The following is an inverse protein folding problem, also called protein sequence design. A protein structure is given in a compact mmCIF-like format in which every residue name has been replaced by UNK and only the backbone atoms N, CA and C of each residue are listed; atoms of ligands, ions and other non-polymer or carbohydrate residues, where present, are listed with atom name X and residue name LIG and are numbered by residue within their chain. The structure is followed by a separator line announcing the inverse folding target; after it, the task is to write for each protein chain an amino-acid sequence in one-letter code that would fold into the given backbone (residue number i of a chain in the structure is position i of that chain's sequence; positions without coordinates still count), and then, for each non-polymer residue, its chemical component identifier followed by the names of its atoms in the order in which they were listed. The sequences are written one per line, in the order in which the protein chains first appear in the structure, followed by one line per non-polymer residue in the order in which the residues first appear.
data_IF_522014368559
#
_entry.id   IF_522014368559
#
_cell.length_a   1.000
_cell.length_b   1.000
_cell.length_c   1.000
_cell.angle_alpha   90.00
_cell.angle_beta   90.00
_cell.angle_gamma   90.00
#
_symmetry.space_group_name_H-M   'P 1'
#
loop_
_entity.id
_entity.type
_entity.pdbx_description
1 polymer ?
#
# COMPACT_ATOMS: atom_id res chain seq x y z
N UNK A 1 -10.42 22.37 -25.53
CA UNK A 1 -10.51 22.69 -24.06
C UNK A 1 -11.91 24.00 -24.28
N UNK A 2 -12.91 23.87 -23.09
CA UNK A 2 -14.00 24.74 -23.39
C UNK A 2 -14.16 25.64 -22.26
N UNK A 3 -13.91 27.13 -22.84
CA UNK A 3 -13.82 28.28 -21.87
C UNK A 3 -15.27 28.64 -21.98
N UNK A 4 -15.36 29.26 -20.56
CA UNK A 4 -16.77 29.78 -20.13
C UNK A 4 -16.25 31.27 -19.50
N UNK A 5 -17.52 32.22 -19.63
CA UNK A 5 -17.20 33.53 -19.22
C UNK A 5 -18.07 33.73 -17.37
N UNK A 6 -17.19 34.34 -16.93
CA UNK A 6 -17.74 34.06 -15.13
C UNK A 6 -18.85 35.11 -15.85
N UNK A 7 -20.01 35.45 -15.25
CA UNK A 7 -21.50 36.41 -15.38
C UNK A 7 -21.80 36.56 -13.77
N UNK A 8 -22.01 37.87 -13.42
CA UNK A 8 -22.82 38.44 -12.37
C UNK A 8 -24.16 38.21 -12.81
N UNK A 9 -25.01 38.08 -11.55
CA UNK A 9 -26.53 37.80 -11.28
C UNK A 9 -26.80 38.44 -9.83
N UNK A 10 -27.46 39.09 -10.25
CA UNK A 10 -28.11 40.21 -8.78
C UNK A 10 -26.94 40.93 -8.32
N UNK A 11 -26.92 41.50 -6.92
CA UNK A 11 -25.79 42.18 -6.32
C UNK A 11 -24.36 41.69 -6.83
N UNK A 12 -24.15 40.59 -6.17
CA UNK A 12 -22.70 40.45 -5.84
C UNK A 12 -22.16 39.01 -6.43
N UNK A 13 -23.39 37.98 -6.89
CA UNK A 13 -23.11 36.93 -6.98
C UNK A 13 -22.15 36.49 -8.33
N UNK A 14 -21.16 36.15 -8.48
CA UNK A 14 -20.78 35.24 -9.52
C UNK A 14 -21.09 33.99 -10.31
N UNK A 15 -21.38 33.79 -11.42
CA UNK A 15 -21.98 32.65 -11.49
C UNK A 15 -21.20 32.20 -13.46
N UNK A 16 -21.06 30.39 -13.41
CA UNK A 16 -20.52 30.13 -14.41
C UNK A 16 -21.33 28.92 -15.63
N UNK A 17 -21.91 28.98 -16.25
CA UNK A 17 -22.58 28.17 -17.28
C UNK A 17 -22.12 26.37 -16.78
N UNK A 18 -22.99 25.77 -16.56
CA UNK A 18 -22.31 24.07 -16.45
C UNK A 18 -22.48 23.53 -18.05
N UNK A 19 -21.45 23.03 -18.58
CA UNK A 19 -21.76 21.79 -19.85
C UNK A 19 -23.00 21.27 -19.97
N UNK A 20 -23.67 21.87 -21.30
CA UNK A 20 -25.11 21.20 -21.39
C UNK A 20 -24.62 19.52 -21.41
N UNK A 21 -23.88 18.90 -22.19
CA UNK A 21 -23.08 17.38 -22.14
C UNK A 21 -23.05 17.03 -20.52
N UNK A 22 -22.53 17.71 -20.25
CA UNK A 22 -22.36 17.20 -18.69
C UNK A 22 -23.74 17.28 -17.61
N UNK A 23 -24.52 18.00 -18.13
CA UNK A 23 -25.56 18.01 -17.76
C UNK A 23 -26.23 16.93 -17.81
N UNK A 24 -26.47 16.41 -19.12
CA UNK A 24 -27.50 15.71 -19.81
C UNK A 24 -26.79 14.46 -19.32
N UNK A 25 -25.25 14.02 -19.00
CA UNK A 25 -24.81 13.05 -18.29
C UNK A 25 -25.43 12.23 -17.62
N UNK A 26 -24.90 13.06 -16.40
CA UNK A 26 -25.98 13.02 -14.87
C UNK A 26 -27.38 13.49 -14.29
N UNK A 27 -28.47 13.83 -15.45
CA UNK A 27 -29.48 14.00 -15.34
C UNK A 27 -29.58 15.13 -14.73
N UNK A 28 -28.90 16.46 -15.04
CA UNK A 28 -28.64 17.02 -13.95
C UNK A 28 -30.03 17.95 -14.40
N UNK A 29 -31.09 18.96 -13.56
CA UNK A 29 -32.00 19.86 -13.88
C UNK A 29 -31.92 20.94 -12.87
N UNK A 30 -32.79 21.97 -13.16
CA UNK A 30 -33.24 23.07 -12.26
C UNK A 30 -33.22 22.40 -10.84
N UNK A 31 -32.55 23.14 -9.67
CA UNK A 31 -32.51 22.63 -8.87
C UNK A 31 -32.09 21.28 -8.22
N UNK A 32 -31.10 20.54 -9.24
CA UNK A 32 -29.94 19.70 -8.92
C UNK A 32 -28.73 20.27 -8.26
N UNK A 33 -28.33 19.21 -7.15
CA UNK A 33 -27.50 20.14 -6.16
C UNK A 33 -26.36 19.55 -6.78
N UNK A 34 -25.33 20.32 -6.84
CA UNK A 34 -23.71 19.60 -7.05
C UNK A 34 -22.95 19.88 -5.88
N UNK A 35 -21.87 19.52 -5.35
CA UNK A 35 -20.63 19.48 -4.68
C UNK A 35 -19.74 20.36 -5.24
N UNK A 36 -19.01 21.03 -4.68
CA UNK A 36 -17.82 22.37 -4.86
C UNK A 36 -16.47 21.81 -4.00
N UNK A 37 -15.62 21.34 -4.69
CA UNK A 37 -14.54 21.04 -4.10
C UNK A 37 -13.23 21.91 -4.57
N UNK A 38 -12.34 22.33 -3.66
CA UNK A 38 -10.81 23.26 -4.27
C UNK A 38 -9.74 22.81 -4.24
N UNK A 39 -9.30 22.51 -5.42
CA UNK A 39 -7.86 21.78 -5.12
C UNK A 39 -6.62 22.69 -4.91
N UNK A 40 -5.64 21.99 -4.50
CA UNK A 40 -4.86 23.57 -3.79
C UNK A 40 -3.98 24.35 -4.94
N UNK A 41 -4.09 23.77 -6.06
CA UNK A 41 -3.71 24.75 -7.34
C UNK A 41 -4.89 25.46 -8.14
N UNK A 42 -6.29 25.98 -7.12
CA UNK A 42 -7.31 26.74 -7.59
C UNK A 42 -8.21 26.07 -7.86
N UNK A 43 -8.18 25.13 -8.78
CA UNK A 43 -9.33 24.26 -9.30
C UNK A 43 -10.41 24.14 -8.87
N UNK A 44 -11.80 24.55 -8.96
CA UNK A 44 -12.70 24.30 -8.88
C UNK A 44 -13.29 22.89 -10.05
N UNK A 45 -13.25 21.71 -8.87
CA UNK A 45 -14.11 20.38 -8.80
C UNK A 45 -15.62 20.47 -9.03
N UNK A 46 -16.29 20.17 -9.89
CA UNK A 46 -18.02 19.91 -9.79
C UNK A 46 -18.28 18.69 -10.06
N UNK A 47 -19.18 17.81 -8.73
CA UNK A 47 -19.25 16.92 -9.14
C UNK A 47 -20.83 16.74 -8.52
N UNK A 48 -21.87 15.97 -9.37
CA UNK A 48 -23.10 15.88 -9.27
C UNK A 48 -23.16 15.31 -7.51
N UNK A 49 -24.18 16.10 -6.56
CA UNK A 49 -24.35 15.90 -5.20
C UNK A 49 -25.43 14.49 -5.15
N UNK A 50 -26.23 14.04 -5.88
CA UNK A 50 -26.50 12.71 -6.02
C UNK A 50 -25.94 11.76 -7.30
N UNK A 51 -24.47 10.98 -6.46
CA UNK A 51 -23.85 10.40 -7.58
C UNK A 51 -25.13 9.31 -7.65
N UNK A 52 -25.50 9.67 -9.29
CA UNK A 52 -26.23 8.19 -9.80
C UNK A 52 -26.19 7.21 -9.08
N UNK A 53 -27.04 6.94 -9.06
CA UNK A 53 -27.35 5.07 -8.38
C UNK A 53 -26.68 3.64 -9.33
N UNK A 54 -25.94 4.38 -10.39
CA UNK A 54 -25.21 3.31 -11.00
C UNK A 54 -23.71 2.68 -10.77
N UNK A 55 -24.05 2.71 -9.05
CA UNK A 55 -23.29 1.97 -8.52
C UNK A 55 -23.16 0.33 -8.62
N UNK A 56 -23.31 -0.04 -10.40
CA UNK A 56 -23.33 -1.30 -10.88
C UNK A 56 -21.74 -1.85 -10.88
N UNK A 57 -20.79 -0.75 -10.75
CA UNK A 57 -19.32 -1.37 -10.44
C UNK A 57 -18.76 -1.42 -9.40
N UNK A 58 -20.15 -1.60 -8.25
CA UNK A 58 -19.45 -1.90 -7.09
C UNK A 58 -19.73 -3.31 -6.63
N UNK A 59 -20.60 -3.82 -7.12
CA UNK A 59 -20.71 -5.50 -6.89
C UNK A 59 -20.05 -6.32 -8.08
N UNK A 60 -19.36 -7.05 -7.42
CA UNK A 60 -18.76 -8.07 -7.98
C UNK A 60 -19.07 -9.92 -7.60
N UNK A 61 -19.67 -10.67 -8.48
CA UNK A 61 -19.42 -11.81 -8.67
C UNK A 61 -18.49 -12.55 -8.97
N UNK A 62 -17.92 -13.76 -8.30
CA UNK A 62 -17.05 -14.85 -8.13
C UNK A 62 -17.66 -16.19 -8.50
N UNK A 63 -17.51 -16.57 -9.10
CA UNK A 63 -17.31 -18.48 -9.46
C UNK A 63 -15.94 -19.19 -9.44
N UNK A 64 -16.01 -19.69 -8.17
CA UNK A 64 -14.69 -19.84 -7.71
C UNK A 64 -14.32 -21.08 -8.32
N UNK A 65 -13.54 -21.41 -8.94
CA UNK A 65 -12.53 -22.34 -9.93
C UNK A 65 -11.95 -23.86 -9.12
N UNK A 66 -11.50 -24.37 -9.76
CA UNK A 66 -10.25 -25.58 -8.65
C UNK A 66 -8.93 -24.93 -8.12
N UNK A 67 -8.85 -23.53 -8.73
CA UNK A 67 -7.43 -22.46 -8.84
C UNK A 67 -7.90 -21.87 -7.85
N UNK A 68 -7.83 -21.67 -6.60
CA UNK A 68 -7.92 -21.28 -5.31
C UNK A 68 -6.69 -19.79 -5.33
N UNK A 69 -6.15 -19.91 -6.00
CA UNK A 69 -4.65 -18.55 -5.96
C UNK A 69 -5.24 -17.62 -7.03
N UNK A 70 -5.46 -18.37 -7.83
CA UNK A 70 -6.57 -17.71 -9.44
C UNK A 70 -7.66 -16.80 -8.61
N UNK A 71 -8.50 -17.50 -7.96
CA UNK A 71 -9.84 -16.98 -7.24
C UNK A 71 -9.03 -15.65 -6.48
N UNK A 72 -8.29 -16.00 -5.61
CA UNK A 72 -7.92 -14.90 -4.47
C UNK A 72 -7.12 -13.93 -5.54
N UNK A 73 -6.48 -13.97 -6.13
CA UNK A 73 -5.71 -12.96 -6.78
C UNK A 73 -7.18 -12.23 -7.96
N UNK A 74 -7.90 -12.65 -8.23
CA UNK A 74 -9.05 -11.94 -8.60
C UNK A 74 -9.74 -11.41 -7.68
N UNK A 75 -9.92 -12.08 -6.66
CA UNK A 75 -10.56 -10.93 -5.10
C UNK A 75 -9.77 -9.55 -4.85
N UNK A 76 -8.66 -10.08 -4.80
CA UNK A 76 -7.90 -8.89 -4.63
C UNK A 76 -7.80 -7.90 -5.51
N UNK A 77 -7.84 -8.14 -6.74
CA UNK A 77 -7.68 -7.07 -7.87
C UNK A 77 -9.14 -6.69 -7.36
N UNK A 78 -9.94 -6.85 -7.63
CA UNK A 78 -11.46 -6.46 -7.08
C UNK A 78 -11.58 -5.38 -6.02
N UNK A 79 -11.20 -5.86 -4.93
CA UNK A 79 -10.72 -4.90 -3.96
C UNK A 79 -10.23 -4.12 -3.86
N UNK A 80 -9.25 -3.89 -4.54
CA UNK A 80 -7.99 -3.12 -5.09
C UNK A 80 -9.27 -1.79 -5.95
N UNK A 81 -9.62 -2.06 -6.64
CA UNK A 81 -10.53 -1.57 -8.11
C UNK A 81 -11.60 -0.94 -7.02
N UNK A 82 -11.98 -0.98 -5.79
CA UNK A 82 -12.93 -0.78 -5.03
C UNK A 82 -14.33 -1.29 -4.77
N UNK A 83 -14.39 -2.48 -5.19
CA UNK A 83 -15.36 -3.49 -4.78
C UNK A 83 -16.00 -2.71 -3.66
N UNK A 84 -17.72 -2.63 -3.54
CA UNK A 84 -18.51 -2.60 -2.04
C UNK A 84 -18.84 -4.04 -1.86
N UNK A 85 -19.27 -4.49 -2.69
CA UNK A 85 -19.99 -5.99 -2.64
C UNK A 85 -19.43 -7.38 -3.41
N UNK A 86 -19.12 -7.82 -3.05
CA UNK A 86 -18.53 -9.27 -3.45
C UNK A 86 -19.55 -10.59 -2.91
N UNK A 87 -20.05 -11.12 -4.14
CA UNK A 87 -20.46 -12.42 -3.76
C UNK A 87 -19.42 -13.73 -4.44
N UNK A 88 -19.58 -14.73 -3.45
CA UNK A 88 -18.74 -15.72 -4.11
C UNK A 88 -19.21 -16.88 -4.11
N UNK A 89 -19.42 -17.84 -5.09
CA UNK A 89 -20.00 -18.65 -5.50
C UNK A 89 -18.91 -20.32 -5.76
N UNK A 90 -19.05 -21.09 -4.94
CA UNK A 90 -18.42 -22.26 -4.50
C UNK A 90 -19.08 -23.55 -4.71
N UNK A 91 -18.68 -24.81 -5.66
CA UNK A 91 -19.30 -26.15 -5.32
C UNK A 91 -18.78 -27.15 -4.32
N UNK A 92 -17.72 -26.13 -4.04
CA UNK A 92 -17.05 -26.70 -2.55
C UNK A 92 -17.45 -26.36 -1.07
N UNK A 93 -17.87 -26.55 0.25
CA UNK A 93 -18.14 -25.15 1.25
C UNK A 93 -16.65 -25.38 1.71
N UNK A 94 -15.88 -26.05 1.77
CA UNK A 94 -14.13 -26.16 2.16
C UNK A 94 -13.57 -25.34 1.29
N UNK A 95 -13.93 -25.00 -0.01
CA UNK A 95 -13.26 -24.10 -1.32
C UNK A 95 -13.79 -22.55 -0.64
N UNK A 96 -15.14 -22.37 -0.28
CA UNK A 96 -15.51 -21.19 -0.21
C UNK A 96 -14.92 -21.17 1.13
N UNK A 97 -14.90 -21.81 2.66
CA UNK A 97 -14.53 -20.99 3.80
C UNK A 97 -13.00 -20.75 3.45
N UNK A 98 -11.93 -21.26 2.73
CA UNK A 98 -10.85 -20.78 2.33
C UNK A 98 -10.34 -19.64 1.82
N UNK A 99 -11.84 -19.36 0.92
CA UNK A 99 -11.50 -18.06 -0.12
C UNK A 99 -11.57 -17.01 0.95
N UNK A 100 -12.97 -17.15 1.71
CA UNK A 100 -13.30 -16.14 2.46
C UNK A 100 -12.42 -16.22 3.88
N UNK A 101 -12.11 -17.12 4.80
CA UNK A 101 -11.08 -16.44 5.57
C UNK A 101 -9.83 -15.79 4.95
N UNK A 102 -9.18 -16.41 4.10
CA UNK A 102 -7.86 -15.40 3.21
C UNK A 102 -8.06 -14.24 2.82
N UNK A 103 -9.29 -13.68 1.98
CA UNK A 103 -9.63 -12.77 1.68
C UNK A 103 -9.74 -11.93 3.02
N UNK A 104 -10.54 -12.10 3.92
CA UNK A 104 -10.97 -11.42 5.13
C UNK A 104 -9.46 -11.36 5.97
N UNK A 105 -8.47 -12.38 5.97
CA UNK A 105 -6.90 -12.27 6.23
C UNK A 105 -6.03 -11.13 5.58
N UNK A 106 -6.59 -10.92 3.99
CA UNK A 106 -5.60 -9.65 3.59
C UNK A 106 -6.86 -8.60 3.27
N UNK A 107 -7.79 -8.44 3.65
CA UNK A 107 -8.31 -7.57 3.05
C UNK A 107 -9.15 -6.35 4.35
N UNK A 108 -9.30 -4.93 4.21
CA UNK A 108 -9.34 -4.64 5.89
C UNK A 108 -11.03 -3.77 4.87
N UNK A 109 -11.60 -3.74 5.89
CA UNK A 109 -13.16 -2.93 5.53
C UNK A 109 -14.20 -4.25 5.42
N UNK A 110 -14.03 -5.37 5.04
CA UNK A 110 -14.25 -6.44 4.29
C UNK A 110 -15.86 -7.35 5.78
N UNK A 111 -16.27 -7.53 5.68
CA UNK A 111 -17.42 -8.76 6.06
C UNK A 111 -17.95 -9.96 5.68
N UNK A 112 -18.09 -10.57 6.48
CA UNK A 112 -19.51 -11.58 5.86
C UNK A 112 -20.81 -11.25 6.20
N UNK A 113 -22.06 -10.85 5.39
CA UNK A 113 -23.35 -10.17 6.17
C UNK A 113 -24.07 -11.40 5.35
N UNK A 114 -23.94 -12.78 4.39
CA UNK A 114 -24.41 -13.69 4.01
C UNK A 114 -23.86 -14.63 3.84
N UNK A 115 -23.83 -15.82 4.05
CA UNK A 115 -23.39 -16.98 4.20
C UNK A 115 -24.31 -18.18 3.87
N UNK A 116 -23.95 -19.55 2.77
CA UNK A 116 -24.75 -20.84 2.82
C UNK A 116 -23.52 -21.58 2.16
N UNK A 117 -24.13 -22.75 2.25
CA UNK A 117 -23.69 -23.96 1.68
C UNK A 117 -22.35 -23.81 0.43
N UNK A 118 -23.00 -23.02 -0.55
CA UNK A 118 -22.32 -22.91 -2.05
C UNK A 118 -22.19 -21.19 -2.18
N UNK A 119 -22.49 -20.15 -1.50
CA UNK A 119 -22.78 -18.71 -1.38
C UNK A 119 -21.92 -18.18 -0.44
N UNK A 120 -21.24 -16.86 -0.66
CA UNK A 120 -21.16 -16.18 0.67
C UNK A 120 -20.88 -14.79 0.07
N UNK A 121 -21.80 -14.08 0.67
CA UNK A 121 -21.83 -12.23 0.42
C UNK A 121 -21.38 -11.92 1.60
N UNK A 122 -19.86 -11.03 0.68
CA UNK A 122 -19.31 -9.93 1.52
C UNK A 122 -19.25 -8.32 1.10
N UNK A 123 -19.30 -7.65 2.22
CA UNK A 123 -19.55 -6.33 1.81
C UNK A 123 -18.64 -5.57 2.42
N UNK A 124 -18.14 -4.07 2.36
CA UNK A 124 -17.56 -3.25 2.45
C UNK A 124 -18.43 -2.20 3.71
N UNK A 125 -17.96 -2.22 5.05
CA UNK A 125 -18.61 -2.18 6.17
C UNK A 125 -18.58 -0.72 6.12
N UNK A 126 -16.71 -0.25 5.80
CA UNK A 126 -16.28 1.03 6.39
C UNK A 126 -16.61 2.11 5.33
N UNK A 127 -17.88 2.64 5.97
CA UNK A 127 -18.74 3.65 5.21
C UNK A 127 -17.33 5.07 4.67
N UNK A 128 -16.46 5.39 5.30
CA UNK A 128 -15.72 6.77 5.14
C UNK A 128 -14.18 5.36 5.78
N UNK A 129 -12.96 6.20 5.03
CA UNK A 129 -12.21 5.36 5.13
C UNK A 129 -10.94 6.37 6.56
N UNK A 130 -11.29 5.50 7.59
CA UNK A 130 -11.09 6.14 9.29
C UNK A 130 -9.50 6.08 9.39
N UNK A 131 -8.81 4.78 8.64
CA UNK A 131 -8.16 4.62 8.51
C UNK A 131 -7.10 5.24 7.39
N UNK A 132 -6.35 6.62 7.48
CA UNK A 132 -5.71 7.47 6.43
C UNK A 132 -4.30 6.38 6.03
N UNK A 133 -3.87 6.95 4.44
CA UNK A 133 -2.70 6.50 3.97
C UNK A 133 -1.76 6.79 5.09
N UNK A 134 -1.32 8.11 5.85
CA UNK A 134 -0.17 8.18 6.81
C UNK A 134 -0.33 7.15 8.24
N UNK A 135 -1.76 7.05 8.49
CA UNK A 135 -1.58 5.48 9.68
C UNK A 135 -1.33 4.23 9.04
N UNK A 136 -1.65 4.21 7.93
CA UNK A 136 -1.46 2.56 7.12
C UNK A 136 0.16 2.47 6.96
N UNK A 137 0.71 3.45 6.41
CA UNK A 137 1.75 3.78 6.05
C UNK A 137 2.48 3.05 7.23
N UNK A 138 2.33 3.92 8.67
CA UNK A 138 3.26 4.08 10.15
C UNK A 138 2.75 2.92 10.20
N UNK A 139 2.19 1.63 10.07
CA UNK A 139 1.72 0.73 11.09
C UNK A 139 2.60 -0.21 9.76
N UNK A 140 2.62 -0.30 8.62
CA UNK A 140 2.93 -0.94 7.68
C UNK A 140 4.80 -0.97 7.65
N UNK A 141 5.89 0.19 8.23
CA UNK A 141 6.27 0.88 8.64
C UNK A 141 7.22 0.05 9.83
N UNK A 142 6.20 0.24 11.15
CA UNK A 142 6.28 -0.67 12.16
C UNK A 142 6.25 -2.14 12.14
N UNK A 143 5.87 -2.56 10.80
CA UNK A 143 5.46 -3.66 10.95
C UNK A 143 6.74 -4.43 10.39
N UNK A 144 7.47 -3.99 9.19
CA UNK A 144 8.47 -4.25 8.46
C UNK A 144 9.98 -4.01 9.10
N UNK A 145 10.21 -2.80 10.18
CA UNK A 145 11.60 -2.68 10.81
C UNK A 145 11.06 -4.18 12.17
N UNK A 146 9.80 -4.29 12.47
CA UNK A 146 9.67 -5.48 13.42
C UNK A 146 10.42 -6.92 12.80
N UNK A 147 9.65 -6.91 11.31
CA UNK A 147 10.62 -8.38 10.54
C UNK A 147 11.99 -8.34 10.44
N UNK A 148 12.55 -7.25 10.08
CA UNK A 148 14.01 -7.17 9.63
C UNK A 148 14.80 -7.35 11.05
N UNK A 149 14.33 -6.77 11.87
CA UNK A 149 15.09 -6.96 13.44
C UNK A 149 14.87 -8.12 13.94
N UNK A 150 13.91 -9.10 14.10
CA UNK A 150 13.48 -9.92 14.52
C UNK A 150 13.75 -11.09 13.78
N UNK A 151 14.45 -10.78 12.08
CA UNK A 151 15.38 -12.07 11.17
C UNK A 151 16.41 -12.10 11.69
N UNK A 152 17.42 -11.55 12.84
CA UNK A 152 18.58 -11.66 13.19
C UNK A 152 18.72 -11.51 14.83
N UNK A 153 17.59 -11.91 15.18
CA UNK A 153 17.43 -12.47 16.90
C UNK A 153 18.04 -13.89 17.33
N UNK A 154 18.35 -13.49 18.41
CA UNK A 154 18.77 -14.88 19.15
C UNK A 154 17.47 -15.43 19.84
N UNK A 155 16.69 -14.54 19.80
CA UNK A 155 15.31 -15.23 20.35
C UNK A 155 14.38 -15.99 19.51
N UNK A 156 14.33 -17.60 19.48
CA UNK A 156 13.74 -18.11 18.71
C UNK A 156 12.08 -17.75 18.34
N UNK A 157 12.02 -17.17 17.67
CA UNK A 157 10.35 -16.49 16.96
C UNK A 157 9.80 -17.51 15.84
N UNK A 158 8.36 -18.01 16.26
CA UNK A 158 8.01 -19.10 15.52
C UNK A 158 7.58 -18.18 14.36
N UNK A 159 7.83 -19.49 13.30
CA UNK A 159 7.15 -19.21 11.64
C UNK A 159 6.17 -18.67 11.55
N UNK A 160 5.16 -18.98 12.16
CA UNK A 160 3.58 -18.78 12.39
C UNK A 160 3.43 -17.16 12.86
N UNK A 161 4.65 -16.76 13.73
CA UNK A 161 4.72 -15.40 13.92
C UNK A 161 5.23 -14.55 13.04
N UNK A 162 6.20 -14.81 12.30
CA UNK A 162 6.18 -14.20 10.98
C UNK A 162 5.79 -14.08 9.72
N UNK A 163 4.63 -14.99 9.62
CA UNK A 163 4.42 -15.43 8.47
C UNK A 163 2.41 -13.71 9.01
N UNK A 164 2.18 -14.38 10.30
CA UNK A 164 1.30 -13.02 10.05
C UNK A 164 1.68 -11.69 10.13
N UNK A 165 2.27 -11.02 10.52
CA UNK A 165 3.64 -9.86 10.55
C UNK A 165 3.37 -9.78 8.95
N UNK A 166 4.06 -10.61 8.25
CA UNK A 166 4.20 -10.65 6.38
C UNK A 166 2.99 -10.34 6.23
N UNK A 167 1.97 -11.40 6.22
CA UNK A 167 0.40 -10.60 6.16
C UNK A 167 -0.35 -9.79 6.27
N UNK A 168 0.03 -9.22 7.39
CA UNK A 168 -0.30 -8.03 8.17
C UNK A 168 0.23 -6.92 7.25
N UNK A 169 1.98 -6.78 6.91
CA UNK A 169 2.44 -5.90 5.66
C UNK A 169 1.50 -5.82 4.08
N UNK A 170 0.88 -7.14 3.98
CA UNK A 170 0.38 -7.36 2.83
C UNK A 170 -0.73 -6.96 2.54
N UNK A 171 -1.52 -6.88 3.53
CA UNK A 171 -2.62 -6.17 4.06
C UNK A 171 -2.93 -4.81 4.10
N UNK A 172 -1.96 -3.82 4.38
CA UNK A 172 -1.64 -2.57 4.72
C UNK A 172 -0.95 -2.16 3.39
N UNK A 173 -0.49 -2.74 2.64
CA UNK A 173 -0.10 -2.72 1.17
C UNK A 173 -1.12 -2.64 0.15
N UNK A 174 -2.50 -3.44 0.42
CA UNK A 174 -3.15 -4.07 -0.37
C UNK A 174 -4.28 -3.25 -0.34
N UNK A 175 -4.47 -2.49 1.13
CA UNK A 175 -5.16 -1.17 1.61
C UNK A 175 -4.59 0.03 0.90
N UNK A 176 -3.84 0.60 1.00
CA UNK A 176 -2.77 1.38 0.23
C UNK A 176 -3.73 1.61 -1.12
N UNK A 177 -2.83 0.63 -2.13
CA UNK A 177 -3.22 0.72 -3.23
C UNK A 177 -5.03 0.75 -3.71
N UNK A 178 -5.86 0.15 -2.59
CA UNK A 178 -7.25 0.44 -2.72
C UNK A 178 -7.64 2.14 -2.30
N UNK A 179 -7.52 2.25 -1.36
CA UNK A 179 -7.44 3.85 -0.95
C UNK A 179 -6.52 4.99 -2.02
N UNK A 180 -5.40 4.58 -2.77
CA UNK A 180 -5.40 5.00 -4.29
C UNK A 180 -6.09 5.23 -4.77
N UNK A 181 -6.52 4.12 -5.50
CA UNK A 181 -7.89 3.83 -6.58
C UNK A 181 -8.39 4.67 -6.45
N UNK A 182 -9.39 4.49 -5.38
CA UNK A 182 -10.44 5.51 -4.51
C UNK A 182 -10.81 6.59 -4.59
N UNK A 183 -9.50 7.43 -4.60
CA UNK A 183 -8.83 8.89 -4.41
C UNK A 183 -8.83 9.23 -5.91
N UNK A 184 -8.97 8.21 -6.95
CA UNK A 184 -8.37 8.88 -8.66
C UNK A 184 -10.10 9.15 -9.17
N UNK A 185 -11.30 8.03 -8.01
CA UNK A 185 -12.59 8.32 -8.43
C UNK A 185 -13.27 9.07 -7.71
N UNK A 186 -12.70 9.44 -6.12
CA UNK A 186 -13.54 10.58 -5.44
C UNK A 186 -12.37 10.76 -4.74
N UNK A 187 -12.62 12.64 -5.26
CA UNK A 187 -11.75 13.30 -4.72
C UNK A 187 -12.08 13.79 -2.83
N UNK A 188 -13.15 13.48 -2.61
CA UNK A 188 -13.52 13.21 -1.25
C UNK A 188 -11.96 12.46 -0.19
N UNK A 189 -11.69 11.46 -0.59
CA UNK A 189 -10.87 10.99 -0.03
C UNK A 189 -9.39 11.39 0.16
N UNK A 190 -9.13 12.09 -0.84
CA UNK A 190 -7.81 13.33 -0.66
C UNK A 190 -7.78 14.58 0.32
N UNK A 191 -9.17 15.09 0.04
CA UNK A 191 -9.44 15.88 1.06
C UNK A 191 -9.39 15.18 2.56
N UNK A 192 -9.67 14.34 3.17
CA UNK A 192 -10.25 13.68 4.15
C UNK A 192 -8.50 13.52 4.39
N UNK A 193 -8.02 13.06 3.74
CA UNK A 193 -6.20 12.73 3.98
C UNK A 193 -5.72 13.64 4.00
N UNK A 194 -6.22 15.07 3.93
CA UNK A 194 -5.54 16.41 3.60
C UNK A 194 -4.31 15.94 2.64
N UNK A 195 -4.39 15.41 1.72
CA UNK A 195 -3.03 15.15 0.41
C UNK A 195 -3.32 15.47 -0.97
N UNK A 196 -2.53 15.55 -1.60
CA UNK A 196 -2.02 15.62 -2.96
C UNK A 196 -2.99 14.36 -3.85
N UNK A 197 -3.15 14.29 -5.03
CA UNK A 197 -2.72 13.15 -5.78
C UNK A 197 -1.83 12.81 -6.00
N UNK A 198 -0.34 13.80 -6.05
CA UNK A 198 1.27 13.70 -6.12
C UNK A 198 1.58 12.54 -4.97
N UNK A 199 1.34 12.94 -3.14
CA UNK A 199 1.13 12.61 -2.22
C UNK A 199 0.69 11.12 -1.98
N UNK A 200 -0.16 11.34 -2.26
CA UNK A 200 -1.64 10.09 -2.50
C UNK A 200 -0.23 8.48 -3.75
N UNK A 201 0.22 9.20 -4.58
CA UNK A 201 1.10 8.46 -5.23
C UNK A 201 2.00 7.82 -4.53
N UNK A 202 2.91 8.88 -3.88
CA UNK A 202 3.99 8.27 -2.99
C UNK A 202 4.04 7.57 -1.81
N UNK A 203 2.92 7.69 -1.24
CA UNK A 203 2.34 6.67 -0.13
C UNK A 203 2.19 4.91 -0.76
N UNK A 204 1.81 5.19 -2.45
CA UNK A 204 1.22 3.92 -3.20
C UNK A 204 2.61 3.46 -3.45
N UNK A 205 3.68 4.24 -3.82
CA UNK A 205 5.30 3.75 -4.08
C UNK A 205 6.29 3.11 -3.30
N UNK A 206 5.55 4.33 -1.74
CA UNK A 206 6.60 4.09 -0.73
C UNK A 206 5.92 2.41 -0.21
N UNK A 207 4.58 1.93 0.08
CA UNK A 207 3.74 0.87 0.54
C UNK A 207 4.86 -0.30 -0.70
N UNK A 208 4.87 -0.18 -1.71
CA UNK A 208 5.29 -1.67 -2.43
C UNK A 208 6.98 -1.71 -1.99
N UNK A 209 7.45 -0.35 -1.91
CA UNK A 209 8.76 -1.32 -1.55
C UNK A 209 8.83 -1.44 -0.04
N UNK A 210 8.27 -0.85 0.73
CA UNK A 210 8.16 -1.76 2.16
C UNK A 210 7.69 -3.32 2.24
N UNK A 211 6.91 -3.55 1.39
CA UNK A 211 6.47 -5.19 0.95
C UNK A 211 7.30 -5.42 0.62
N UNK A 212 8.42 -5.06 -0.04
CA UNK A 212 9.71 -5.86 -1.14
C UNK A 212 10.53 -5.62 0.29
N UNK A 213 10.92 -4.96 0.78
CA UNK A 213 11.90 -4.91 2.51
C UNK A 213 11.40 -6.03 3.29
N UNK A 214 9.96 -6.15 3.43
CA UNK A 214 9.65 -6.93 4.31
C UNK A 214 9.96 -8.42 3.96
N UNK A 215 10.02 -8.68 2.58
CA UNK A 215 10.23 -10.09 2.19
C UNK A 215 11.37 -10.09 2.40
N UNK A 216 12.43 -9.65 2.11
CA UNK A 216 13.99 -10.07 2.13
C UNK A 216 14.29 -10.11 4.16
N UNK A 217 13.31 -9.01 4.49
CA UNK A 217 13.64 -9.49 6.19
C UNK A 217 12.99 -11.09 6.30
N UNK A 218 12.10 -11.66 5.65
CA UNK A 218 11.75 -12.85 5.82
C UNK A 218 12.38 -14.44 5.73
N UNK A 219 13.31 -13.29 4.45
CA UNK A 219 14.04 -14.67 3.54
C UNK A 219 15.50 -14.81 4.72
N UNK A 220 15.91 -13.39 5.29
CA UNK A 220 16.54 -13.45 6.21
C UNK A 220 16.17 -14.37 7.34
N UNK A 221 15.36 -14.19 7.90
CA UNK A 221 14.89 -15.01 9.28
C UNK A 221 14.84 -16.96 9.09
N UNK A 222 14.32 -17.08 7.73
CA UNK A 222 14.49 -18.17 7.31
C UNK A 222 15.84 -18.89 7.08
N UNK A 223 16.74 -18.12 6.55
CA UNK A 223 18.32 -18.35 6.87
C UNK A 223 19.22 -18.04 7.66
N UNK A 224 19.08 -17.01 8.80
CA UNK A 224 19.65 -16.86 9.76
C UNK A 224 19.26 -18.08 10.96
N UNK A 225 20.00 -18.79 10.98
CA UNK A 225 19.97 -20.28 12.03
C UNK A 225 21.64 -20.48 12.95
N UNK A 226 21.60 -20.78 13.96
CA UNK A 226 22.77 -21.65 14.51
C UNK A 226 24.22 -20.68 14.92
N UNK A 227 25.47 -20.87 13.96
CA UNK A 227 26.42 -20.44 13.92
C UNK A 227 26.13 -18.81 13.11
N UNK A 228 25.70 -18.81 12.17
CA UNK A 228 25.35 -17.92 11.63
C UNK A 228 24.60 -17.08 12.37
N UNK A 229 24.46 -16.60 12.96
CA UNK A 229 23.24 -15.58 14.51
C UNK A 229 24.82 -15.36 14.98
N UNK A 230 26.04 -16.19 15.37
CA UNK A 230 26.85 -15.56 16.24
C UNK A 230 28.20 -14.94 15.17
N UNK A 231 27.70 -14.55 14.21
CA UNK A 231 28.66 -13.70 12.86
C UNK A 231 28.73 -12.45 13.01
N UNK A 232 29.43 -11.61 14.39
CA UNK A 232 29.07 -10.53 14.62
C UNK A 232 29.21 -9.27 13.33
N UNK A 233 30.43 -9.46 12.49
CA UNK A 233 30.07 -8.59 11.43
C UNK A 233 28.78 -8.81 10.24
N UNK A 234 28.18 -9.91 10.07
CA UNK A 234 27.33 -9.91 9.33
C UNK A 234 25.68 -9.42 9.88
N UNK A 235 25.73 -9.29 10.94
CA UNK A 235 24.91 -8.63 12.10
C UNK A 235 24.62 -7.46 12.02
N UNK A 236 26.13 -6.79 12.13
CA UNK A 236 26.53 -5.75 12.07
C UNK A 236 25.40 -4.81 10.84
N UNK A 237 25.96 -5.93 9.77
CA UNK A 237 26.06 -5.27 8.28
C UNK A 237 24.12 -5.56 8.40
N UNK A 238 23.18 -6.29 8.51
CA UNK A 238 22.34 -6.02 8.68
C UNK A 238 21.43 -5.25 9.48
N UNK A 239 22.17 -4.44 10.72
CA UNK A 239 22.04 -3.50 11.53
C UNK A 239 21.99 -2.40 10.98
N UNK A 240 23.60 -2.20 10.38
CA UNK A 240 23.25 -1.20 9.06
C UNK A 240 22.24 -1.04 8.01
N UNK A 241 21.46 -1.85 7.48
CA UNK A 241 20.50 -1.90 6.72
C UNK A 241 19.14 -1.18 7.59
N UNK A 242 19.30 -1.85 8.55
CA UNK A 242 17.91 -1.20 9.58
C UNK A 242 18.05 0.02 9.99
N UNK A 243 19.36 0.58 9.68
CA UNK A 243 19.15 1.76 10.58
C UNK A 243 19.40 2.83 9.50
N UNK A 244 19.27 2.34 7.82
CA UNK A 244 19.15 2.96 6.93
C UNK A 244 17.57 3.31 6.51
N UNK A 245 17.03 2.05 7.23
CA UNK A 245 15.54 2.20 6.68
C UNK A 245 14.53 3.04 7.62
N UNK A 246 15.30 3.20 9.21
CA UNK A 246 14.96 3.87 9.99
C UNK A 246 14.99 5.54 9.86
N UNK A 247 15.92 5.57 9.13
CA UNK A 247 16.53 6.94 8.95
C UNK A 247 14.96 7.48 7.66
N UNK A 248 15.49 6.59 6.82
CA UNK A 248 15.07 6.72 5.06
C UNK A 248 13.26 7.14 5.67
N UNK A 249 12.55 6.59 6.90
CA UNK A 249 11.04 6.37 6.74
C UNK A 249 11.00 7.56 7.97
N UNK A 250 12.02 8.04 8.70
CA UNK A 250 11.43 9.81 9.60
C UNK A 250 11.93 10.94 8.80
N UNK A 251 12.67 10.50 7.51
CA UNK A 251 13.04 11.88 6.49
C UNK A 251 11.78 11.75 5.63
N UNK A 252 11.10 10.62 5.28
CA UNK A 252 9.76 10.42 5.05
C UNK A 252 8.74 11.06 5.21
N UNK A 253 8.70 10.55 6.49
CA UNK A 253 7.08 11.51 7.20
C UNK A 253 7.43 12.90 7.66
N UNK A 254 8.96 13.52 8.11
CA UNK A 254 9.26 15.34 7.83
C UNK A 254 9.42 15.61 6.58
N UNK A 255 9.13 14.84 5.49
CA UNK A 255 9.78 15.47 4.39
C UNK A 255 11.18 15.86 4.24
N UNK A 256 11.98 15.24 5.07
CA UNK A 256 13.36 15.98 5.02
C UNK A 256 13.80 15.57 3.57
N UNK A 257 14.04 16.70 2.56
CA UNK A 257 14.67 16.27 1.10
C UNK A 257 16.55 16.44 1.64
N UNK A 258 17.02 17.32 2.39
CA UNK A 258 18.56 16.99 2.51
C UNK A 258 18.95 15.88 3.32
N UNK A 259 17.94 15.61 4.50
CA UNK A 259 18.70 14.45 5.38
C UNK A 259 18.55 13.16 3.97
N UNK A 260 16.99 13.46 3.46
CA UNK A 260 17.24 11.80 1.76
C UNK A 260 18.44 12.00 1.70
N UNK A 261 18.75 13.12 0.75
CA UNK A 261 19.76 13.26 -0.46
C UNK A 261 20.95 12.72 0.74
N UNK A 262 21.29 13.23 1.52
CA UNK A 262 22.62 12.61 2.77
C UNK A 262 22.26 11.54 2.20
N UNK A 263 21.32 10.50 2.24
CA UNK A 263 21.24 9.27 2.62
C UNK A 263 21.60 8.15 1.33
N UNK A 264 21.17 9.05 0.78
CA UNK A 264 21.28 8.16 -0.66
C UNK A 264 22.70 8.09 -1.00
N UNK A 265 23.63 8.85 -0.66
CA UNK A 265 25.49 9.02 -0.77
C UNK A 265 25.75 7.82 -0.41
N UNK A 266 25.48 6.98 1.05
CA UNK A 266 25.97 5.96 1.33
C UNK A 266 25.55 4.78 0.56
N UNK A 267 24.63 4.33 -0.39
CA UNK A 267 24.65 3.87 -1.27
C UNK A 267 26.33 2.45 -1.86
N UNK A 268 26.60 3.71 -2.41
CA UNK A 268 28.19 3.40 -2.58
C UNK A 268 28.84 2.64 -1.72
N UNK A 269 28.95 2.93 -0.53
CA UNK A 269 29.68 2.77 0.90
C UNK A 269 29.18 1.35 1.01
N UNK A 270 28.03 1.47 1.22
CA UNK A 270 27.50 -0.20 1.37
C UNK A 270 27.39 -1.16 0.89
N UNK A 271 27.66 -0.85 -0.99
CA UNK A 271 28.08 -1.81 -1.42
C UNK A 271 29.22 -2.26 -1.49
N UNK A 272 30.23 -1.28 -1.38
CA UNK A 272 31.80 -1.92 -0.86
C UNK A 272 31.53 -2.63 0.32
N UNK A 273 31.14 -2.19 1.27
CA UNK A 273 31.11 -3.00 2.60
C UNK A 273 30.98 -4.59 2.37
N UNK A 274 29.70 -4.89 1.88
CA UNK A 274 28.95 -6.28 1.54
C UNK A 274 30.20 -6.80 0.36
N UNK A 275 30.82 -6.22 -0.63
CA UNK A 275 31.73 -7.10 -1.30
C UNK A 275 33.32 -7.56 -0.64
N UNK A 276 33.86 -6.55 0.63
CA UNK A 276 34.54 -6.88 1.33
C UNK A 276 34.32 -7.97 2.19
N UNK A 277 33.02 -8.00 2.85
CA UNK A 277 32.83 -8.90 4.02
C UNK A 277 32.66 -10.45 2.73
N UNK A 278 32.02 -10.62 2.10
CA UNK A 278 31.77 -11.49 0.84
C UNK A 278 33.21 -11.90 0.17
N UNK A 279 34.46 -11.17 -0.04
CA UNK A 279 35.52 -12.00 -0.12
C UNK A 279 36.17 -12.69 1.05
N UNK A 280 36.15 -12.67 2.12
CA UNK A 280 36.78 -13.53 3.24
C UNK A 280 36.04 -14.74 3.21
N UNK A 281 35.05 -15.24 2.66
CA UNK A 281 34.03 -16.57 2.82
C UNK A 281 34.76 -17.49 1.42
N UNK A 282 35.33 -18.26 1.56
CA UNK A 282 35.30 -19.65 0.58
C UNK A 282 35.35 -20.49 0.92
N UNK A 283 33.56 -21.56 0.46
CA UNK A 283 34.03 -23.15 0.37
C UNK A 283 32.90 -23.66 1.29
N UNK A 284 32.42 -23.29 2.27
CA UNK A 284 31.45 -24.13 3.24
C UNK A 284 29.91 -23.85 2.77
N UNK A 285 29.24 -24.62 3.52
CA UNK A 285 27.26 -24.59 3.30
C UNK A 285 26.56 -23.31 3.55
N UNK A 286 27.47 -22.73 4.82
CA UNK A 286 27.30 -21.63 5.34
C UNK A 286 27.77 -20.38 5.07
N UNK A 287 28.58 -20.57 3.66
CA UNK A 287 28.99 -19.15 3.55
C UNK A 287 28.37 -18.57 1.84
N UNK A 288 27.13 -19.82 1.53
CA UNK A 288 26.12 -19.54 0.86
C UNK A 288 25.23 -18.67 1.19
N UNK A 289 24.43 -19.39 2.67
CA UNK A 289 23.54 -18.92 3.54
C UNK A 289 24.33 -17.12 3.70
N UNK A 290 25.47 -17.07 4.00
CA UNK A 290 26.25 -15.88 4.52
C UNK A 290 25.81 -14.98 3.19
N UNK A 291 26.59 -15.13 1.88
CA UNK A 291 26.26 -14.70 1.23
C UNK A 291 24.70 -14.02 1.01
N UNK A 292 23.63 -15.01 0.90
CA UNK A 292 22.28 -14.76 0.73
C UNK A 292 21.72 -13.76 1.84
N UNK A 293 21.99 -14.07 2.98
CA UNK A 293 21.93 -12.71 4.19
C UNK A 293 22.42 -11.80 3.37
N UNK A 294 23.99 -10.69 3.16
CA UNK A 294 24.13 -10.16 2.71
C UNK A 294 23.52 -9.75 1.54
N UNK A 295 23.20 -10.33 0.21
CA UNK A 295 22.19 -9.85 -0.36
C UNK A 295 21.35 -9.39 -0.04
N UNK A 296 20.30 -10.10 0.65
CA UNK A 296 18.91 -9.21 0.99
C UNK A 296 19.33 -8.08 1.65
N UNK A 297 20.22 -7.81 2.88
CA UNK A 297 20.48 -7.30 3.73
C UNK A 297 20.80 -5.27 2.80
N UNK A 298 21.78 -6.28 1.75
CA UNK A 298 22.08 -5.02 0.38
C UNK A 298 20.75 -4.41 0.38
N UNK A 299 19.78 -5.51 -0.30
CA UNK A 299 18.21 -5.20 -1.18
C UNK A 299 17.62 -4.49 -0.12
N UNK A 300 17.98 -4.58 1.50
CA UNK A 300 16.67 -3.31 2.23
C UNK A 300 17.21 -2.17 2.56
N UNK A 301 18.43 -1.92 2.31
CA UNK A 301 19.55 -0.64 2.41
C UNK A 301 19.35 0.20 0.77
N UNK A 302 18.97 -0.88 -0.16
CA UNK A 302 18.66 0.08 -1.52
C UNK A 302 17.17 0.45 -1.73
N UNK A 303 16.67 -0.64 -1.52
CA UNK A 303 15.04 0.03 -1.23
C UNK A 303 14.81 1.17 -0.36
N UNK A 304 15.64 1.28 1.11
CA UNK A 304 15.52 2.07 1.19
C UNK A 304 16.02 3.35 1.00
N UNK A 305 17.37 3.11 0.06
CA UNK A 305 17.04 4.95 -0.60
C UNK A 305 16.37 5.17 -1.63
N UNK A 306 15.72 4.17 -2.18
CA UNK A 306 14.69 4.45 -3.44
C UNK A 306 14.00 5.18 -2.91
N UNK A 307 13.02 5.10 -1.11
CA UNK A 307 12.49 5.67 -0.73
C UNK A 307 12.61 7.01 -0.78
N UNK A 308 13.99 7.40 -0.38
CA UNK A 308 14.65 8.40 -0.26
C UNK A 308 14.33 9.38 -1.71
N UNK A 309 14.50 8.76 -3.26
CA UNK A 309 14.67 9.52 -4.17
C UNK A 309 13.04 9.67 -4.21
N UNK A 310 11.89 9.32 -3.80
CA UNK A 310 10.57 9.52 -4.03
C UNK A 310 10.73 10.61 -3.16
N UNK A 311 11.69 10.67 -2.04
CA UNK A 311 11.09 11.96 -1.03
C UNK A 311 11.85 13.22 -2.33
N UNK A 312 12.65 13.17 -2.65
CA UNK A 312 12.95 13.97 -3.81
C UNK A 312 12.07 14.45 -4.30
N UNK A 313 11.86 13.53 -5.34
CA UNK A 313 10.34 13.66 -6.25
C UNK A 313 9.30 14.06 -5.98
N UNK A 314 8.79 13.88 -4.86
CA UNK A 314 7.23 14.40 -4.82
C UNK A 314 7.17 15.94 -3.44
N UNK A 315 8.17 16.35 -2.71
CA UNK A 315 8.14 16.98 -1.84
C UNK A 315 9.29 17.81 -2.12
N UNK A 316 9.55 18.20 -2.89
CA UNK A 316 10.43 19.26 -3.28
C UNK A 316 9.17 20.75 -3.97
#
# INVERSE_FOLDING_TARGET
MEVRKIQKTGGSTLVVSLPKIWCQNFNLKVGSKVSLNYSERGAIILEPFEKSKDNTSSTVELKSTDNLDNDMRILISKYIQGAKKITIKSKSKSSLDYIINKFLELTIGFEVIEENENEAILEDIISLPTLTFEKALKRMDTLVRSIVRESISEQKISKEYVAKKENEVDKFNIYIQRLFNQSLKDYSVLQLNKISTEEALAFLLVSRILERIADHGVRIYYIAEGEILKKSELLKFVDQAIQILEQTMEYYFKKDIEGANNLISKKDYFRIERNNLGSGMAGAEDDLKVAEILEDAERIAFYSTDICELIIDYFQ
#
